data_IF_374523039424
#
_entry.id   IF_374523039424
#
_cell.length_a   1.000
_cell.length_b   1.000
_cell.length_c   1.000
_cell.angle_alpha   90.00
_cell.angle_beta   90.00
_cell.angle_gamma   90.00
#
_symmetry.space_group_name_H-M   'P 1'
#
loop_
_entity.id
_entity.type
_entity.pdbx_description
1 polymer ?
#
# COMPACT_ATOMS: atom_id res chain seq x y z
N UNK A 1 2.96 14.37 -32.87
CA UNK A 1 2.57 15.09 -31.71
C UNK A 1 3.15 13.85 -30.50
N UNK A 2 4.33 14.67 -29.60
CA UNK A 2 4.12 13.72 -28.45
C UNK A 2 4.38 14.95 -27.65
N UNK A 3 3.25 14.50 -26.51
CA UNK A 3 3.56 15.18 -25.22
C UNK A 3 3.73 14.61 -24.20
N UNK A 4 4.98 14.52 -23.83
CA UNK A 4 5.61 14.15 -23.05
C UNK A 4 5.75 15.03 -21.54
N UNK A 5 4.97 15.01 -20.84
CA UNK A 5 5.38 16.20 -20.09
C UNK A 5 6.57 15.36 -18.66
N UNK A 6 7.80 16.28 -19.20
CA UNK A 6 8.80 16.21 -18.37
C UNK A 6 8.43 16.77 -17.70
N UNK A 7 8.19 15.73 -15.77
CA UNK A 7 8.23 16.52 -14.43
C UNK A 7 9.71 17.01 -14.15
N UNK A 8 10.18 18.18 -14.20
CA UNK A 8 11.52 18.65 -13.43
C UNK A 8 11.03 18.58 -12.19
N UNK A 9 12.20 18.17 -11.45
CA UNK A 9 12.27 18.24 -10.25
C UNK A 9 12.33 18.98 -9.37
N UNK A 10 12.14 20.55 -10.07
CA UNK A 10 12.39 21.78 -9.68
C UNK A 10 11.06 22.64 -8.65
N UNK A 11 10.15 22.12 -8.34
CA UNK A 11 9.14 23.13 -7.60
C UNK A 11 8.95 21.75 -6.31
N UNK A 12 9.61 21.57 -5.29
CA UNK A 12 9.45 21.99 -3.67
C UNK A 12 8.87 22.98 -3.46
N UNK A 13 7.43 23.02 -3.34
CA UNK A 13 6.92 23.78 -2.81
C UNK A 13 7.37 24.26 -1.07
N UNK A 14 7.86 25.36 -0.79
CA UNK A 14 8.11 25.42 0.81
C UNK A 14 7.09 24.86 1.70
N UNK A 15 5.71 25.45 1.46
CA UNK A 15 4.65 25.93 1.88
C UNK A 15 4.18 24.57 2.39
N UNK A 16 4.23 23.23 2.22
CA UNK A 16 3.38 22.05 2.33
C UNK A 16 4.44 21.46 3.67
N UNK A 17 5.41 22.42 4.11
CA UNK A 17 6.18 21.54 5.39
C UNK A 17 5.35 22.02 6.31
N UNK A 18 5.00 22.77 6.63
CA UNK A 18 3.97 23.71 7.56
C UNK A 18 2.73 23.09 8.48
N UNK A 19 1.79 22.40 7.67
CA UNK A 19 0.94 21.86 8.01
C UNK A 19 1.07 20.61 8.44
N UNK A 20 2.11 19.76 8.06
CA UNK A 20 2.33 18.53 8.50
C UNK A 20 2.75 18.38 10.17
N UNK A 21 3.39 19.55 10.51
CA UNK A 21 4.45 19.58 11.90
C UNK A 21 3.58 20.25 12.80
N UNK A 22 2.13 20.67 12.94
CA UNK A 22 1.03 20.98 14.08
C UNK A 22 0.02 19.71 14.24
N UNK A 23 0.04 18.81 13.11
CA UNK A 23 -0.48 17.86 13.81
C UNK A 23 0.11 16.25 14.44
N UNK A 24 1.57 16.17 14.43
CA UNK A 24 2.59 15.71 14.82
C UNK A 24 2.79 15.77 16.40
N UNK A 25 2.58 17.29 16.50
CA UNK A 25 3.53 17.81 18.04
C UNK A 25 1.90 17.60 19.35
N UNK A 26 1.30 16.69 18.93
CA UNK A 26 0.00 16.62 19.53
C UNK A 26 0.38 15.01 20.60
N UNK A 27 1.07 14.37 20.02
CA UNK A 27 1.15 13.16 19.98
C UNK A 27 1.82 12.05 20.80
N UNK A 28 3.22 13.21 20.83
CA UNK A 28 4.54 13.05 22.14
C UNK A 28 4.05 13.07 23.55
N UNK A 29 3.57 12.14 23.94
CA UNK A 29 3.49 11.88 25.46
C UNK A 29 4.36 10.76 25.82
N UNK A 30 5.41 10.91 26.16
CA UNK A 30 5.89 9.99 27.13
C UNK A 30 6.91 9.05 26.62
N UNK A 31 8.08 8.89 26.82
CA UNK A 31 9.05 7.61 26.48
C UNK A 31 9.16 6.64 27.46
N UNK A 32 8.39 5.42 27.01
CA UNK A 32 8.86 4.57 28.46
C UNK A 32 9.83 2.86 27.76
N UNK A 33 11.15 3.11 28.06
CA UNK A 33 11.52 2.05 27.97
C UNK A 33 11.72 0.83 28.58
N UNK A 34 11.22 0.14 27.84
CA UNK A 34 10.82 -1.24 28.42
C UNK A 34 11.50 -2.30 28.17
N UNK A 35 12.96 -2.99 28.54
CA UNK A 35 13.47 -4.25 28.14
C UNK A 35 12.68 -5.15 28.46
N UNK A 36 12.42 -5.85 28.08
CA UNK A 36 11.83 -7.55 27.91
C UNK A 36 12.64 -9.05 27.59
N UNK A 37 12.29 -9.97 28.47
CA UNK A 37 13.20 -10.71 28.46
C UNK A 37 12.41 -11.78 27.10
N UNK A 38 13.50 -12.22 26.16
CA UNK A 38 13.56 -13.56 25.29
C UNK A 38 12.83 -14.71 25.75
N UNK A 39 11.63 -14.66 25.84
CA UNK A 39 10.74 -16.28 25.66
C UNK A 39 10.54 -16.70 23.93
N UNK A 40 10.78 -18.01 23.65
CA UNK A 40 10.30 -18.86 22.49
C UNK A 40 8.99 -18.33 21.97
N UNK A 41 8.46 -17.62 20.46
CA UNK A 41 7.87 -17.83 20.19
C UNK A 41 6.93 -19.11 19.39
N UNK A 42 6.73 -20.10 19.91
CA UNK A 42 6.13 -21.03 19.12
C UNK A 42 4.50 -21.10 19.04
N UNK A 43 3.67 -19.96 19.14
CA UNK A 43 1.97 -20.28 18.97
C UNK A 43 1.46 -19.43 17.95
N UNK A 44 1.99 -18.65 16.75
CA UNK A 44 1.36 -19.01 15.70
C UNK A 44 1.01 -17.25 15.81
N UNK A 45 1.44 -16.74 17.03
CA UNK A 45 1.96 -15.10 17.87
C UNK A 45 2.98 -14.37 16.68
N UNK A 46 2.80 -13.51 16.02
CA UNK A 46 3.40 -11.77 15.26
C UNK A 46 4.70 -11.43 15.98
N UNK A 47 5.62 -11.59 16.14
CA UNK A 47 6.84 -10.97 16.75
C UNK A 47 7.40 -10.14 16.27
N UNK A 48 7.70 -9.10 16.70
CA UNK A 48 8.75 -7.98 16.14
C UNK A 48 10.79 -8.50 15.93
N UNK A 49 10.74 -10.07 16.96
CA UNK A 49 11.81 -10.24 16.88
C UNK A 49 12.04 -11.59 16.12
N UNK A 50 10.89 -11.51 15.57
CA UNK A 50 10.58 -13.38 14.69
C UNK A 50 11.70 -13.76 13.89
N UNK A 51 12.45 -12.30 13.03
CA UNK A 51 13.77 -13.39 12.21
C UNK A 51 14.97 -12.57 12.80
N UNK A 52 15.36 -11.93 14.27
CA UNK A 52 16.37 -11.85 14.55
C UNK A 52 17.62 -13.03 14.45
N UNK A 53 17.40 -13.74 15.07
CA UNK A 53 18.24 -15.36 14.75
C UNK A 53 18.70 -15.97 13.29
N UNK A 54 17.08 -15.66 12.40
CA UNK A 54 17.15 -16.75 11.63
C UNK A 54 17.70 -15.92 10.00
N UNK A 55 17.02 -14.68 10.28
CA UNK A 55 17.75 -13.80 9.39
C UNK A 55 17.95 -12.37 9.81
N UNK A 56 19.25 -12.31 10.38
CA UNK A 56 19.40 -11.07 10.90
C UNK A 56 19.58 -9.54 10.24
N UNK A 57 19.84 -10.10 8.93
CA UNK A 57 19.76 -8.67 7.61
C UNK A 57 18.88 -8.63 7.04
N UNK A 58 17.31 -9.10 7.49
CA UNK A 58 16.99 -9.03 6.91
C UNK A 58 15.58 -7.39 6.16
N UNK A 59 15.52 -6.68 7.05
CA UNK A 59 15.51 -5.43 7.35
C UNK A 59 16.39 -4.43 6.08
N UNK A 60 17.70 -5.02 6.05
CA UNK A 60 18.59 -4.56 5.33
C UNK A 60 18.50 -4.91 3.95
N UNK A 61 18.23 -6.05 3.43
CA UNK A 61 18.15 -6.58 2.35
C UNK A 61 16.84 -6.25 1.92
N UNK A 62 15.77 -6.29 2.83
CA UNK A 62 14.67 -5.47 2.03
C UNK A 62 14.44 -4.29 1.56
N UNK A 63 15.28 -3.39 2.74
CA UNK A 63 15.59 -1.72 1.96
C UNK A 63 16.28 -1.83 1.14
N UNK A 64 16.95 -2.50 0.89
CA UNK A 64 18.23 -2.09 -0.22
C UNK A 64 17.40 -3.00 -1.59
N UNK A 65 16.84 -3.38 -1.68
CA UNK A 65 15.70 -3.99 -2.88
C UNK A 65 15.01 -3.34 -3.35
N UNK A 66 14.32 -2.78 -1.88
CA UNK A 66 13.15 -1.73 -2.34
C UNK A 66 13.80 -0.75 -2.96
N UNK A 67 14.64 0.06 -2.36
CA UNK A 67 15.68 1.46 -2.76
C UNK A 67 16.32 1.02 -4.43
N UNK A 68 16.83 -0.18 -4.87
CA UNK A 68 17.07 -0.39 -6.20
C UNK A 68 15.99 -0.29 -6.95
N UNK A 69 14.88 -0.19 -6.98
CA UNK A 69 13.55 -0.02 -7.78
C UNK A 69 13.20 1.55 -7.82
N UNK A 70 13.19 1.65 -6.29
CA UNK A 70 12.98 3.44 -6.10
C UNK A 70 13.51 4.45 -7.12
N UNK A 71 14.97 4.27 -6.96
CA UNK A 71 15.84 5.28 -7.73
C UNK A 71 15.02 4.87 -9.09
N UNK A 72 14.79 4.02 -9.83
CA UNK A 72 14.13 4.17 -11.53
C UNK A 72 13.24 4.73 -11.66
N UNK A 73 12.18 4.11 -10.35
CA UNK A 73 10.60 4.81 -10.41
C UNK A 73 9.82 4.92 -9.61
N UNK A 74 9.89 6.34 -9.15
CA UNK A 74 9.42 6.56 -7.66
C UNK A 74 8.10 5.99 -7.13
N UNK A 75 7.57 6.06 -8.56
CA UNK A 75 5.96 5.46 -8.00
C UNK A 75 5.66 4.30 -7.63
N UNK A 76 6.87 3.15 -7.35
CA UNK A 76 7.00 2.13 -6.95
C UNK A 76 6.42 2.38 -5.30
N UNK A 77 6.84 3.02 -4.90
CA UNK A 77 6.60 3.14 -3.39
C UNK A 77 5.24 2.97 -3.29
N UNK A 78 4.17 3.61 -3.80
CA UNK A 78 2.60 3.88 -3.77
C UNK A 78 2.24 2.56 -4.65
N UNK A 79 2.99 1.92 -5.22
CA UNK A 79 2.32 0.92 -5.49
C UNK A 79 2.41 -0.70 -5.04
N UNK A 80 3.66 -1.02 -3.92
CA UNK A 80 3.84 -1.91 -3.38
C UNK A 80 3.07 -1.52 -2.33
N UNK A 81 3.18 -0.45 -1.45
CA UNK A 81 1.97 -0.10 -0.47
C UNK A 81 0.45 -0.42 -0.86
N UNK A 82 0.11 -0.21 -2.01
CA UNK A 82 -1.12 -1.03 -2.74
C UNK A 82 -1.30 -2.55 -2.96
N UNK A 83 -0.16 -2.63 -3.15
CA UNK A 83 -0.10 -3.88 -3.28
C UNK A 83 0.10 -4.76 -2.10
N UNK A 84 0.58 -4.75 -0.76
CA UNK A 84 0.38 -4.99 0.89
C UNK A 84 -1.32 -4.61 1.07
N UNK A 85 -2.13 -3.54 0.91
CA UNK A 85 -3.41 -3.66 1.43
C UNK A 85 -3.89 -4.31 0.72
N UNK A 86 -3.50 -4.84 -0.96
CA UNK A 86 -4.78 -5.65 -1.80
C UNK A 86 -4.41 -7.24 -0.98
N UNK A 87 -3.20 -7.50 -0.86
CA UNK A 87 -3.04 -8.98 -0.28
C UNK A 87 -4.27 -8.54 1.22
N UNK A 88 -3.76 -8.14 2.31
CA UNK A 88 -4.39 -8.14 3.38
C UNK A 88 -5.98 -7.88 3.08
N UNK A 89 -6.46 -7.60 2.33
CA UNK A 89 -7.87 -7.44 1.90
C UNK A 89 -8.35 -8.81 1.72
N UNK A 90 -7.70 -9.86 0.97
CA UNK A 90 -8.40 -10.68 0.43
C UNK A 90 -7.41 -11.93 1.09
N UNK A 91 -8.73 -12.48 2.24
CA UNK A 91 -7.92 -13.99 2.82
C UNK A 91 -6.69 -13.26 3.99
N UNK A 92 -6.55 -12.01 3.72
CA UNK A 92 -5.27 -12.21 5.26
C UNK A 92 -4.22 -11.14 4.47
N UNK A 93 -3.55 -11.09 5.17
CA UNK A 93 -1.57 -11.31 4.70
C UNK A 93 -1.20 -12.47 4.71
N UNK A 94 -1.74 -12.90 3.98
CA UNK A 94 -0.58 -14.42 3.11
C UNK A 94 0.23 -14.44 2.05
N UNK A 95 -0.04 -13.59 1.44
CA UNK A 95 0.86 -13.26 -0.07
C UNK A 95 0.14 -13.88 -1.13
N UNK A 96 -1.36 -14.32 -0.83
CA UNK A 96 -1.76 -15.17 -1.82
C UNK A 96 -2.05 -14.37 -3.33
N UNK A 97 -2.13 -12.74 -3.01
CA UNK A 97 -1.99 -11.98 -4.65
C UNK A 97 -0.70 -12.56 -5.05
N UNK A 98 0.17 -13.07 -4.58
CA UNK A 98 1.20 -12.86 -5.60
C UNK A 98 1.38 -14.11 -6.21
N UNK A 99 0.94 -15.17 -6.12
CA UNK A 99 0.06 -16.51 -6.66
C UNK A 99 -0.39 -16.25 -8.13
N UNK A 100 0.36 -17.14 -9.27
CA UNK A 100 -0.72 -17.03 -10.43
C UNK A 100 -1.43 -18.26 -10.94
N UNK A 101 -1.79 -18.14 -11.94
CA UNK A 101 -3.14 -18.87 -12.03
C UNK A 101 -2.36 -20.58 -11.98
N UNK A 102 -3.30 -21.49 -11.26
CA UNK A 102 -2.78 -22.27 -11.83
C UNK A 102 -4.21 -23.48 -12.57
N UNK A 103 -3.53 -24.91 -12.36
CA UNK A 103 -5.29 -25.57 -12.98
C UNK A 103 -6.29 -25.68 -11.99
N UNK A 104 -5.50 -25.55 -10.28
CA UNK A 104 -6.65 -25.84 -9.70
C UNK A 104 -7.34 -24.39 -9.07
N UNK A 105 -6.61 -23.32 -9.12
CA UNK A 105 -7.34 -21.97 -8.71
C UNK A 105 -7.21 -20.85 -9.91
N UNK A 106 -7.55 -19.70 -10.19
CA UNK A 106 -7.31 -18.01 -10.11
C UNK A 106 -6.76 -17.72 -9.76
N UNK A 107 -5.49 -17.45 -9.86
CA UNK A 107 -4.86 -16.12 -9.11
C UNK A 107 -5.60 -14.36 -9.33
N UNK A 108 -5.00 -13.92 -7.97
CA UNK A 108 -5.97 -12.61 -7.68
C UNK A 108 -5.47 -11.63 -9.05
N UNK A 109 -4.29 -11.69 -9.59
CA UNK A 109 -4.09 -10.69 -10.57
C UNK A 109 -4.96 -10.35 -11.20
N UNK A 110 -5.27 -11.35 -12.18
CA UNK A 110 -6.42 -10.94 -12.88
C UNK A 110 -7.92 -10.76 -13.05
N UNK A 111 -7.87 -10.62 -11.25
CA UNK A 111 -9.34 -9.90 -11.01
C UNK A 111 -9.50 -8.65 -11.18
N UNK A 112 -10.48 -7.61 -11.63
CA UNK A 112 -11.04 -6.41 -12.07
C UNK A 112 -10.11 -5.32 -11.51
N UNK A 113 -10.01 -5.22 -10.05
CA UNK A 113 -9.16 -3.66 -9.20
C UNK A 113 -8.03 -4.61 -9.36
N UNK A 114 -7.51 -5.57 -9.85
CA UNK A 114 -6.22 -6.03 -10.12
C UNK A 114 -5.41 -5.80 -11.02
N UNK A 115 -5.92 -5.93 -12.06
CA UNK A 115 -5.52 -6.53 -13.65
C UNK A 115 -5.15 -5.52 -14.14
N UNK A 116 -4.39 -5.22 -15.12
CA UNK A 116 -3.69 -3.66 -15.69
C UNK A 116 -3.62 -2.19 -14.90
N UNK A 117 -3.43 -2.79 -13.27
CA UNK A 117 -3.56 -2.34 -12.14
C UNK A 117 -2.87 -1.80 -10.89
N UNK A 118 -2.89 -3.23 -10.45
CA UNK A 118 -1.85 -3.36 -9.61
C UNK A 118 -0.22 -4.04 -10.21
N UNK A 119 0.91 -3.66 -9.20
CA UNK A 119 2.46 -3.54 -10.11
C UNK A 119 3.44 -3.70 -8.91
N UNK A 120 4.24 -4.24 -9.65
CA UNK A 120 5.67 -4.08 -8.76
C UNK A 120 5.74 -5.65 -7.95
N UNK A 121 5.10 -6.83 -8.64
CA UNK A 121 5.50 -8.17 -8.30
C UNK A 121 6.78 -8.29 -8.71
N UNK A 122 7.60 -7.71 -9.98
CA UNK A 122 8.98 -8.40 -9.58
C UNK A 122 9.93 -7.65 -8.90
N UNK A 123 9.82 -6.62 -8.24
CA UNK A 123 10.18 -6.08 -7.17
C UNK A 123 10.36 -6.93 -5.63
N UNK A 124 9.23 -7.21 -5.46
CA UNK A 124 8.96 -8.42 -4.29
C UNK A 124 10.04 -9.84 -4.96
N UNK A 125 9.48 -10.29 -6.20
CA UNK A 125 10.77 -11.09 -6.50
C UNK A 125 12.02 -10.73 -6.68
N UNK A 126 12.31 -10.36 -7.01
CA UNK A 126 14.26 -9.62 -6.92
C UNK A 126 13.89 -9.66 -5.01
N UNK A 127 13.78 -9.02 -4.39
CA UNK A 127 14.17 -8.66 -3.15
C UNK A 127 13.71 -10.10 -2.72
N UNK A 128 13.29 -11.24 -2.76
CA UNK A 128 12.94 -12.47 -2.52
C UNK A 128 13.95 -13.45 -2.78
N UNK A 129 14.33 -13.19 -3.89
CA UNK A 129 15.66 -13.70 -4.12
C UNK A 129 16.78 -13.46 -3.84
N UNK A 130 17.14 -11.92 -2.89
CA UNK A 130 17.90 -11.74 -2.49
C UNK A 130 17.72 -12.55 -1.08
N UNK A 131 16.63 -12.15 -0.88
CA UNK A 131 16.47 -12.67 1.28
C UNK A 131 16.78 -14.19 0.88
N UNK A 132 16.19 -15.10 -0.08
CA UNK A 132 16.72 -16.77 -0.40
C UNK A 132 18.05 -17.00 -0.20
N UNK A 133 18.66 -16.15 -1.23
CA UNK A 133 20.22 -15.56 -0.86
C UNK A 133 21.42 -16.34 0.29
N UNK A 134 20.22 -15.21 1.64
CA UNK A 134 21.19 -15.01 2.46
C UNK A 134 20.61 -15.93 3.75
N UNK A 135 18.94 -16.26 3.41
CA UNK A 135 18.51 -16.86 4.40
C UNK A 135 17.40 -17.77 3.63
N UNK A 136 18.23 -18.91 3.45
CA UNK A 136 16.95 -19.91 2.79
C UNK A 136 15.81 -20.37 3.23
N UNK A 137 15.03 -20.39 2.64
CA UNK A 137 13.46 -21.03 2.97
C UNK A 137 13.15 -20.83 4.73
N UNK A 138 13.59 -18.84 4.83
CA UNK A 138 13.15 -19.05 6.03
C UNK A 138 11.98 -17.82 6.07
N UNK A 139 12.27 -16.80 5.38
CA UNK A 139 11.35 -15.26 5.24
C UNK A 139 10.00 -15.76 4.36
N UNK A 140 8.75 -15.28 5.00
CA UNK A 140 7.60 -15.81 4.04
C UNK A 140 7.35 -14.14 3.24
N UNK A 141 7.19 -14.29 1.89
CA UNK A 141 6.97 -13.48 0.96
C UNK A 141 5.40 -12.43 1.78
N UNK A 142 4.20 -12.76 2.34
CA UNK A 142 3.89 -12.33 3.25
C UNK A 142 4.43 -10.99 4.12
N UNK A 143 5.38 -11.61 4.65
CA UNK A 143 6.08 -10.71 5.55
C UNK A 143 7.21 -9.81 4.87
N UNK A 144 7.27 -9.91 3.52
CA UNK A 144 7.74 -9.21 2.74
C UNK A 144 7.32 -8.20 2.45
N UNK A 145 6.36 -8.38 2.23
CA UNK A 145 5.17 -7.29 1.05
C UNK A 145 4.92 -6.08 2.30
N UNK A 146 4.67 -6.47 3.78
CA UNK A 146 4.99 -5.86 4.70
C UNK A 146 6.14 -4.66 4.85
N UNK A 147 7.21 -5.40 5.06
CA UNK A 147 8.36 -4.81 5.36
C UNK A 147 8.34 -3.71 3.69
N UNK A 148 8.35 -4.01 2.97
CA UNK A 148 8.44 -3.30 1.74
C UNK A 148 7.21 -1.93 1.81
N UNK A 149 6.19 -2.39 2.02
CA UNK A 149 5.37 -1.51 2.40
C UNK A 149 5.30 -0.28 3.60
N UNK A 150 6.21 -0.92 4.48
CA UNK A 150 7.13 0.51 5.68
C UNK A 150 7.80 0.97 4.57
N UNK A 151 8.82 0.20 4.03
CA UNK A 151 9.66 1.35 3.37
C UNK A 151 8.87 1.94 2.16
N UNK A 152 8.18 1.74 1.55
CA UNK A 152 7.69 2.73 0.99
C UNK A 152 6.70 3.93 1.62
N UNK A 153 5.94 3.91 2.64
CA UNK A 153 6.04 4.95 3.72
C UNK A 153 6.84 6.03 3.93
N UNK A 154 8.22 5.30 4.72
CA UNK A 154 9.13 5.68 5.47
C UNK A 154 9.68 6.66 3.83
N UNK A 155 9.90 6.36 3.30
CA UNK A 155 10.89 6.86 2.21
C UNK A 155 9.70 8.14 1.23
N UNK A 156 8.47 8.01 1.19
CA UNK A 156 7.89 8.89 1.01
C UNK A 156 7.76 10.05 2.21
N UNK A 157 8.23 10.04 3.00
CA UNK A 157 8.25 11.02 4.30
C UNK A 157 7.43 10.57 5.35
N UNK A 158 6.47 9.41 5.38
CA UNK A 158 5.88 9.20 6.60
C UNK A 158 6.71 8.30 7.81
N UNK A 159 5.68 7.85 8.69
CA UNK A 159 6.41 7.77 10.09
C UNK A 159 7.15 5.91 9.89
N UNK A 160 8.18 6.22 10.40
CA UNK A 160 8.83 4.76 11.00
C UNK A 160 8.06 3.98 11.73
N UNK A 161 7.89 2.80 12.13
CA UNK A 161 7.21 2.01 12.90
C UNK A 161 7.99 0.62 12.80
N UNK A 162 7.74 -0.36 13.67
CA UNK A 162 8.37 -1.68 14.41
C UNK A 162 7.34 -2.56 13.48
N UNK A 163 7.68 -3.55 12.44
CA UNK A 163 6.64 -4.57 12.39
C UNK A 163 6.69 -5.86 12.94
N UNK A 164 5.60 -6.31 13.83
CA UNK A 164 5.46 -7.84 13.24
C UNK A 164 5.49 -8.51 12.78
N UNK A 165 6.17 -9.56 12.61
CA UNK A 165 6.71 -10.51 11.58
C UNK A 165 5.94 -12.14 11.77
N UNK A 166 6.22 -12.83 11.33
CA UNK A 166 6.09 -14.54 11.42
C UNK A 166 4.65 -14.74 10.59
N UNK A 167 3.88 -13.97 9.39
CA UNK A 167 3.65 -14.28 8.87
C UNK A 167 3.47 -15.76 8.07
N UNK A 168 2.76 -16.19 7.48
CA UNK A 168 2.83 -17.35 6.59
C UNK A 168 2.16 -17.53 5.29
N UNK A 169 2.72 -17.91 4.19
CA UNK A 169 2.42 -17.92 2.59
C UNK A 169 1.06 -18.40 2.31
N UNK A 170 0.07 -18.13 1.80
CA UNK A 170 -1.03 -19.02 1.62
C UNK A 170 -0.94 -19.68 0.35
N UNK A 171 -1.65 -20.87 0.50
CA UNK A 171 -1.13 -21.92 -0.51
C UNK A 171 -1.94 -21.90 -2.31
N UNK A 172 -3.15 -20.98 -1.52
CA UNK A 172 -4.44 -20.58 -2.81
C UNK A 172 -4.42 -19.26 -2.51
N UNK A 173 -5.31 -18.76 -3.90
CA UNK A 173 -5.49 -17.88 -4.42
C UNK A 173 -7.05 -17.49 -4.67
N UNK A 174 -7.95 -16.38 -4.72
CA UNK A 174 -9.07 -16.54 -4.97
C UNK A 174 -9.68 -15.31 -5.39
N UNK A 175 -9.49 -15.07 -7.34
CA UNK A 175 -10.03 -13.97 -7.93
C UNK A 175 -11.60 -13.55 -7.51
N UNK A 176 -12.44 -14.52 -7.13
CA UNK A 176 -13.62 -13.91 -6.68
C UNK A 176 -13.94 -13.44 -5.66
N UNK A 177 -12.70 -13.57 -4.63
CA UNK A 177 -12.61 -12.95 -3.27
C UNK A 177 -12.01 -11.44 -3.28
N UNK A 178 -10.60 -11.35 -4.68
CA UNK A 178 -9.97 -10.11 -4.88
C UNK A 178 -11.39 -9.25 -5.77
N UNK A 179 -12.38 -9.68 -6.25
CA UNK A 179 -13.45 -8.82 -7.28
C UNK A 179 -13.89 -8.30 -6.37
N UNK A 180 -13.90 -8.27 -4.43
CA UNK A 180 -14.59 -7.68 -3.47
C UNK A 180 -14.14 -6.64 -3.07
N UNK A 181 -13.06 -6.65 -3.66
CA UNK A 181 -12.16 -5.07 -2.99
C UNK A 181 -13.24 -3.49 -2.98
N UNK A 182 -12.70 -3.17 -1.99
CA UNK A 182 -13.32 -1.57 -2.46
C UNK A 182 -13.41 -0.89 -3.73
N UNK A 183 -14.49 -0.50 -4.30
CA UNK A 183 -15.05 0.42 -5.50
C UNK A 183 -14.63 1.91 -5.61
N UNK A 184 -14.19 2.61 -6.03
CA UNK A 184 -14.32 4.00 -6.32
C UNK A 184 -15.17 4.40 -6.83
N UNK A 185 -16.30 3.75 -7.07
CA UNK A 185 -17.82 3.98 -7.52
C UNK A 185 -18.64 3.70 -6.10
N UNK A 186 -18.28 2.74 -5.22
CA UNK A 186 -19.57 2.56 -4.31
C UNK A 186 -19.11 3.86 -3.25
N UNK A 187 -20.57 3.74 -2.86
CA UNK A 187 -21.26 4.75 -1.33
C UNK A 187 -20.46 4.40 -0.57
N UNK A 188 -20.21 5.95 0.59
CA UNK A 188 -19.09 5.46 1.86
C UNK A 188 -19.95 4.27 2.43
N UNK A 189 -21.13 3.94 2.54
CA UNK A 189 -21.65 3.16 3.85
C UNK A 189 -21.26 1.86 3.04
N UNK A 190 -21.42 1.21 2.05
CA UNK A 190 -20.47 0.13 1.46
C UNK A 190 -18.82 0.06 1.69
N UNK A 191 -18.22 0.86 1.30
CA UNK A 191 -16.90 0.94 1.50
C UNK A 191 -16.52 0.87 3.32
N UNK A 192 -17.54 1.64 4.00
CA UNK A 192 -17.36 1.36 5.72
C UNK A 192 -17.70 -0.14 5.88
N UNK A 193 -18.38 -0.79 5.46
CA UNK A 193 -19.01 -2.28 5.77
C UNK A 193 -18.10 -3.17 5.02
N UNK A 194 -16.79 -2.75 3.90
CA UNK A 194 -16.40 -3.70 3.97
C UNK A 194 -14.83 -3.74 4.66
N UNK A 195 -14.49 -2.69 5.47
CA UNK A 195 -12.96 -2.36 6.46
C UNK A 195 -13.95 -3.21 7.89
N UNK A 196 -15.40 -2.87 7.92
CA UNK A 196 -15.88 -3.22 9.23
C UNK A 196 -15.65 -5.13 8.94
N UNK A 197 -15.79 -5.41 8.00
CA UNK A 197 -15.78 -6.80 7.58
C UNK A 197 -14.09 -7.40 8.09
N UNK A 198 -12.84 -6.74 7.85
CA UNK A 198 -11.87 -7.05 8.22
C UNK A 198 -11.27 -6.55 9.34
N UNK A 199 -11.98 -6.03 10.62
CA UNK A 199 -11.91 -5.87 11.92
C UNK A 199 -11.65 -4.58 11.67
N UNK A 200 -11.40 -3.55 10.77
CA UNK A 200 -10.86 -1.92 10.74
C UNK A 200 -12.34 -1.10 11.07
N UNK A 201 -12.49 -0.09 11.78
CA UNK A 201 -13.16 0.68 11.96
C UNK A 201 -13.08 1.55 11.09
N UNK A 202 -14.18 2.71 10.97
CA UNK A 202 -14.16 4.20 10.07
C UNK A 202 -13.10 5.20 10.91
N UNK A 203 -12.11 4.98 11.34
CA UNK A 203 -11.55 5.93 11.32
C UNK A 203 -9.84 5.09 10.73
N UNK A 204 -10.04 4.05 10.90
CA UNK A 204 -8.60 2.91 10.58
C UNK A 204 -9.24 3.16 8.80
N UNK A 205 -10.24 3.04 8.08
CA UNK A 205 -10.70 3.64 6.82
C UNK A 205 -10.40 5.22 6.40
N UNK A 206 -10.63 6.01 7.15
CA UNK A 206 -10.30 7.37 7.15
C UNK A 206 -8.78 7.72 6.95
N UNK A 207 -7.56 6.55 7.66
CA UNK A 207 -6.39 7.02 7.64
C UNK A 207 -5.74 5.95 6.86
N UNK A 208 -6.17 5.09 6.62
CA UNK A 208 -6.03 4.40 5.30
C UNK A 208 -5.75 4.47 3.77
N UNK A 209 -6.85 5.36 3.92
CA UNK A 209 -7.36 6.03 2.77
C UNK A 209 -6.47 7.56 2.60
N UNK A 210 -5.57 8.23 3.56
CA UNK A 210 -4.23 8.65 3.42
C UNK A 210 -3.49 8.22 2.91
N UNK A 211 -3.10 6.96 2.23
CA UNK A 211 -3.02 6.00 1.08
C UNK A 211 -2.67 6.64 -0.31
N UNK A 212 -3.68 7.10 -0.58
CA UNK A 212 -4.02 7.51 -2.02
C UNK A 212 -3.26 9.24 -2.51
N UNK A 213 -2.67 9.66 -0.91
CA UNK A 213 -1.39 11.04 -0.68
C UNK A 213 -0.13 10.36 -1.86
N UNK A 214 0.00 9.61 -1.91
CA UNK A 214 0.96 9.75 -2.94
C UNK A 214 0.36 8.37 -4.14
N UNK A 215 1.11 8.27 -5.49
CA UNK A 215 0.63 7.70 -6.34
C UNK A 215 -0.29 8.06 -7.40
N UNK A 216 -0.78 6.91 -8.38
CA UNK A 216 -1.41 7.56 -9.66
C UNK A 216 -2.66 6.56 -9.75
N UNK A 217 -3.69 7.05 -10.40
CA UNK A 217 -4.90 6.51 -10.73
C UNK A 217 -5.17 6.48 -12.26
N UNK A 218 -5.85 5.55 -12.95
CA UNK A 218 -6.37 5.62 -14.34
C UNK A 218 -7.66 6.80 -14.20
N UNK A 219 -7.74 7.26 -15.72
CA UNK A 219 -8.54 7.85 -15.87
C UNK A 219 -10.46 7.50 -15.85
N UNK A 220 -10.31 6.20 -16.08
CA UNK A 220 -11.69 5.37 -15.94
C UNK A 220 -11.73 5.01 -14.44
N UNK A 221 -10.94 4.82 -14.11
CA UNK A 221 -11.73 4.88 -12.39
C UNK A 221 -12.38 6.20 -11.57
N UNK A 222 -12.39 7.66 -12.43
CA UNK A 222 -12.71 8.89 -11.91
C UNK A 222 -13.51 9.65 -12.98
N UNK A 223 -13.16 9.14 -14.49
CA UNK A 223 -14.18 10.12 -15.78
C UNK A 223 -15.41 9.87 -15.53
N UNK A 224 -16.58 9.03 -14.86
CA UNK A 224 -17.64 9.17 -14.73
C UNK A 224 -18.12 10.37 -13.78
N UNK A 225 -17.10 10.72 -12.90
CA UNK A 225 -17.36 12.26 -12.13
C UNK A 225 -17.52 13.34 -12.86
N UNK A 226 -17.08 13.67 -14.09
CA UNK A 226 -16.36 14.35 -15.23
C UNK A 226 -17.41 14.39 -15.89
N UNK A 227 -17.81 13.56 -16.33
CA UNK A 227 -18.80 13.74 -17.82
C UNK A 227 -20.07 12.81 -17.72
N UNK A 228 -20.75 12.55 -16.26
CA UNK A 228 -21.96 11.95 -16.05
C UNK A 228 -22.18 11.61 -14.54
N UNK A 229 -21.84 12.15 -14.35
CA UNK A 229 -22.43 12.40 -12.35
C UNK A 229 -23.60 11.62 -12.36
N UNK A 230 -24.26 10.81 -11.27
CA UNK A 230 -25.07 10.27 -10.97
C UNK A 230 -26.21 10.13 -12.43
N UNK A 231 -25.83 10.24 -14.28
CA UNK A 231 -26.84 10.28 -14.91
C UNK A 231 -27.32 11.68 -15.27
N UNK A 232 -26.56 12.25 -14.75
CA UNK A 232 -27.71 13.79 -15.04
C UNK A 232 -26.85 14.66 -16.31
N UNK A 233 -25.94 14.07 -17.19
CA UNK A 233 -25.05 14.69 -18.13
C UNK A 233 -24.68 15.57 -18.01
N UNK A 234 -24.43 16.28 -16.43
CA UNK A 234 -23.47 17.01 -16.08
C UNK A 234 -22.02 16.86 -16.68
N UNK A 235 -21.26 17.72 -17.74
CA UNK A 235 -19.90 18.25 -18.20
C UNK A 235 -19.32 18.94 -17.10
N UNK A 236 -18.70 18.81 -16.26
CA UNK A 236 -18.04 19.48 -15.26
C UNK A 236 -17.19 20.34 -15.81
N UNK A 237 -17.29 21.49 -16.82
CA UNK A 237 -16.11 22.31 -17.30
C UNK A 237 -15.29 22.93 -16.45
N UNK A 238 -14.08 22.14 -16.41
CA UNK A 238 -12.87 22.58 -15.70
C UNK A 238 -13.08 24.06 -17.38
N UNK A 239 -13.53 25.11 -17.03
CA UNK A 239 -13.13 26.19 -17.28
C UNK A 239 -11.73 27.06 -16.58
N UNK A 240 -10.39 26.81 -17.50
CA UNK A 240 -9.72 27.36 -17.08
C UNK A 240 -9.86 28.69 -16.13
N UNK A 241 -9.53 28.28 -15.16
CA UNK A 241 -10.07 29.05 -14.28
C UNK A 241 -8.27 29.65 -13.03
N UNK A 242 -7.08 29.98 -13.10
CA UNK A 242 -6.67 31.18 -12.53
C UNK A 242 -5.86 30.12 -11.25
N UNK A 243 -4.82 29.60 -11.50
CA UNK A 243 -3.85 29.27 -10.20
C UNK A 243 -4.60 28.89 -8.28
N UNK A 244 -5.80 29.05 -8.45
CA UNK A 244 -6.64 28.31 -7.23
C UNK A 244 -7.55 27.45 -7.19
N UNK A 245 -7.43 26.60 -8.32
CA UNK A 245 -7.79 25.29 -8.41
C UNK A 245 -7.06 24.47 -7.48
N UNK A 246 -6.92 24.80 -5.97
CA UNK A 246 -6.74 24.04 -5.03
C UNK A 246 -7.82 23.43 -3.94
N UNK A 247 -9.24 23.65 -4.57
CA UNK A 247 -10.58 22.92 -4.18
C UNK A 247 -10.80 22.20 -5.00
N UNK A 248 -11.35 21.07 -4.18
CA UNK A 248 -11.53 20.00 -4.62
C UNK A 248 -10.32 18.50 -4.77
N UNK A 249 -9.62 18.20 -3.91
CA UNK A 249 -8.88 16.57 -3.83
C UNK A 249 -10.09 16.09 -2.58
N UNK A 250 -11.09 17.13 -1.78
CA UNK A 250 -11.69 17.08 -1.01
C UNK A 250 -12.80 15.94 -1.81
N UNK A 251 -13.16 16.09 -2.67
CA UNK A 251 -14.09 14.76 -3.17
C UNK A 251 -13.45 13.28 -3.55
N UNK A 252 -12.38 13.11 -3.50
CA UNK A 252 -11.63 11.92 -4.15
C UNK A 252 -11.07 10.90 -2.67
N UNK A 253 -12.40 10.82 -1.72
CA UNK A 253 -12.08 9.83 -0.55
C UNK A 253 -13.37 9.64 0.14
N UNK A 254 -13.39 8.34 -0.71
CA UNK A 254 -14.87 7.52 -1.15
C UNK A 254 -15.60 7.40 -2.35
#
# INVERSE_FOLDING_TARGET
MHFFLKMDYKFLCPSAFFCIICFFSAINGRPDYIYYPSRPADNGMLSYSFYDNSCPNLNMIVRWGFWAAYINDTRIAASLLRLHFHDCFVNGCDASILLDDTKDFKGEKNALPNRNSVRGFEVIESIKANVEKACPSIVSCADILVLVAREAVVTSGGPNWPIPLGRRDGITASEAAANQLPSPFEPLENITAKFVSKGLDINDMVVLSGGHTIGFAQCSTFKRRLFDYKGTDLIICITRASSTIRAFLSLIKL
#
